data_IF_346209938488
#
_entry.id   IF_346209938488
#
_cell.length_a   1.000
_cell.length_b   1.000
_cell.length_c   1.000
_cell.angle_alpha   90.00
_cell.angle_beta   90.00
_cell.angle_gamma   90.00
#
_symmetry.space_group_name_H-M   'P 1'
#
loop_
_entity.id
_entity.type
_entity.pdbx_description
1 polymer ?
#
# COMPACT_ATOMS: atom_id res chain seq x y z
N UNK A 1 -14.49 14.46 -37.35
CA UNK A 1 -15.10 13.20 -36.93
C UNK A 1 -14.38 12.09 -37.53
N UNK A 2 -13.96 11.26 -37.05
CA UNK A 2 -13.23 10.09 -37.15
C UNK A 2 -12.75 9.17 -36.28
N UNK A 3 -13.44 8.51 -36.26
CA UNK A 3 -13.50 7.50 -34.77
C UNK A 3 -12.22 5.79 -34.95
N UNK A 4 -11.91 5.93 -33.92
CA UNK A 4 -10.62 5.02 -34.36
C UNK A 4 -11.06 4.08 -33.66
N UNK A 5 -11.70 2.66 -33.85
CA UNK A 5 -11.74 1.09 -33.11
C UNK A 5 -10.43 1.08 -33.15
N UNK A 6 -9.95 0.36 -32.14
CA UNK A 6 -8.66 -0.63 -31.35
C UNK A 6 -9.50 -2.03 -30.90
N UNK A 7 -9.05 -3.08 -31.99
CA UNK A 7 -10.12 -4.11 -31.28
C UNK A 7 -8.81 -5.13 -30.85
N UNK A 8 -8.31 -5.22 -29.68
CA UNK A 8 -7.47 -6.00 -29.05
C UNK A 8 -8.14 -7.37 -28.72
N UNK A 9 -7.25 -8.58 -29.75
CA UNK A 9 -7.82 -9.67 -29.52
C UNK A 9 -7.18 -10.76 -28.51
N UNK A 10 -7.79 -11.41 -27.93
CA UNK A 10 -7.36 -11.96 -26.17
C UNK A 10 -6.70 -13.05 -26.60
N UNK A 11 -5.08 -13.86 -26.15
CA UNK A 11 -4.80 -14.77 -26.62
C UNK A 11 -5.00 -15.64 -25.20
N UNK A 12 -6.13 -16.77 -25.24
CA UNK A 12 -6.46 -17.59 -24.76
C UNK A 12 -5.39 -18.92 -25.17
N UNK A 13 -4.15 -18.89 -24.30
CA UNK A 13 -3.78 -20.64 -24.87
C UNK A 13 -3.99 -21.58 -23.62
N UNK A 14 -4.97 -22.63 -24.29
CA UNK A 14 -5.10 -23.56 -23.28
C UNK A 14 -4.38 -25.04 -24.07
N UNK A 15 -3.84 -25.83 -23.47
CA UNK A 15 -3.58 -27.17 -23.86
C UNK A 15 -2.75 -27.89 -22.93
N UNK A 16 -2.40 -29.00 -22.77
CA UNK A 16 -3.85 -30.49 -23.22
C UNK A 16 -3.22 -31.51 -22.72
N UNK A 17 -4.44 -32.08 -21.94
CA UNK A 17 -3.60 -33.01 -21.32
C UNK A 17 -3.52 -34.23 -22.05
N UNK A 18 -2.98 -35.16 -22.38
CA UNK A 18 -2.38 -36.14 -22.93
C UNK A 18 -2.12 -37.68 -22.50
N UNK A 19 -2.74 -38.17 -21.86
CA UNK A 19 -2.54 -40.07 -21.46
C UNK A 19 -2.47 -40.70 -22.23
N UNK A 20 -1.34 -41.79 -22.35
CA UNK A 20 -2.00 -42.72 -23.25
C UNK A 20 -0.96 -43.70 -22.52
N UNK A 21 -0.90 -45.04 -22.74
CA UNK A 21 -0.45 -46.27 -21.71
C UNK A 21 0.27 -47.05 -22.52
N UNK A 22 0.96 -47.66 -21.67
CA UNK A 22 1.73 -48.94 -22.38
C UNK A 22 2.57 -49.83 -20.97
N UNK A 23 1.78 -51.20 -20.72
CA UNK A 23 2.69 -52.23 -20.21
C UNK A 23 3.45 -52.87 -20.44
N UNK A 24 4.03 -53.64 -19.70
CA UNK A 24 4.63 -55.05 -19.71
C UNK A 24 5.45 -55.52 -19.07
N UNK A 25 5.04 -56.53 -18.26
CA UNK A 25 5.89 -56.92 -17.04
C UNK A 25 7.21 -57.73 -17.53
N UNK A 26 8.30 -58.45 -16.89
CA UNK A 26 8.24 -59.22 -16.18
C UNK A 26 9.99 -59.66 -15.61
N UNK A 27 9.98 -60.00 -14.30
CA UNK A 27 10.68 -60.95 -13.41
C UNK A 27 12.34 -60.69 -14.07
N UNK A 28 13.54 -60.42 -13.06
CA UNK A 28 14.55 -61.75 -12.43
C UNK A 28 15.37 -61.06 -11.71
N UNK A 29 15.18 -61.74 -10.05
CA UNK A 29 15.90 -61.05 -8.82
C UNK A 29 16.94 -62.79 -9.36
N UNK A 30 17.73 -63.65 -9.00
CA UNK A 30 18.57 -62.88 -8.02
C UNK A 30 20.25 -62.73 -7.87
N UNK A 31 20.12 -62.18 -6.42
CA UNK A 31 21.89 -62.77 -5.48
C UNK A 31 23.03 -62.57 -6.08
N UNK A 32 23.96 -61.38 -5.45
CA UNK A 32 25.03 -62.41 -4.51
C UNK A 32 26.07 -60.75 -4.06
N UNK A 33 26.25 -60.25 -3.27
CA UNK A 33 27.07 -60.43 -2.36
C UNK A 33 28.92 -60.52 -2.87
N UNK A 34 29.40 -59.07 -2.97
CA UNK A 34 30.78 -58.91 -2.61
C UNK A 34 31.42 -57.54 -2.25
N UNK A 35 31.89 -57.19 -1.21
CA UNK A 35 32.81 -56.25 -1.05
C UNK A 35 34.09 -56.99 -1.24
N UNK A 36 35.38 -56.57 -1.36
CA UNK A 36 35.86 -55.54 -0.59
C UNK A 36 36.62 -54.38 -1.57
N UNK A 37 36.97 -53.11 -0.63
CA UNK A 37 38.18 -52.43 -0.94
C UNK A 37 39.46 -52.47 -0.54
N UNK A 38 40.93 -51.85 -0.66
CA UNK A 38 41.04 -50.57 -1.03
C UNK A 38 41.82 -50.00 -2.07
N UNK A 39 41.94 -49.17 -2.37
CA UNK A 39 43.42 -48.13 -2.32
C UNK A 39 44.00 -46.88 -3.55
N UNK A 40 44.34 -46.27 -3.03
CA UNK A 40 44.91 -45.20 -4.30
C UNK A 40 43.80 -43.31 -4.61
N UNK A 41 44.11 -42.85 -3.45
CA UNK A 41 43.72 -41.02 -3.64
C UNK A 41 45.55 -41.00 -4.66
N UNK A 42 46.09 -39.68 -5.10
CA UNK A 42 45.10 -38.91 -4.87
C UNK A 42 44.80 -37.85 -6.45
N UNK A 43 44.38 -36.41 -6.13
CA UNK A 43 44.71 -35.43 -6.94
C UNK A 43 43.31 -33.98 -6.99
N UNK A 44 44.43 -32.80 -6.32
CA UNK A 44 43.17 -31.68 -5.76
C UNK A 44 42.39 -31.04 -6.72
N UNK A 45 41.23 -29.97 -6.22
CA UNK A 45 40.69 -29.03 -6.72
C UNK A 45 39.66 -28.94 -7.20
N UNK A 46 38.72 -27.96 -6.90
CA UNK A 46 38.26 -27.14 -5.84
C UNK A 46 36.70 -27.18 -5.63
N UNK A 47 36.40 -26.57 -4.38
CA UNK A 47 35.58 -26.49 -3.59
C UNK A 47 34.34 -25.48 -4.52
N UNK A 48 33.09 -26.09 -4.90
CA UNK A 48 31.66 -25.32 -4.97
C UNK A 48 30.62 -25.15 -4.03
N UNK A 49 31.21 -23.40 -3.65
CA UNK A 49 29.95 -23.36 -2.75
C UNK A 49 28.94 -23.71 -2.29
N UNK A 50 28.57 -23.99 -1.17
CA UNK A 50 27.63 -24.21 -0.36
C UNK A 50 27.11 -22.62 -0.03
N UNK A 51 26.20 -22.35 -0.28
CA UNK A 51 25.20 -20.89 0.22
C UNK A 51 23.69 -20.99 -0.34
N UNK A 52 23.03 -21.37 0.20
CA UNK A 52 21.57 -20.84 0.03
C UNK A 52 20.52 -21.20 0.99
N UNK A 53 20.97 -21.46 2.40
CA UNK A 53 19.89 -21.46 3.28
C UNK A 53 19.29 -20.06 3.71
N UNK A 54 18.21 -19.94 2.80
CA UNK A 54 17.61 -18.57 3.55
C UNK A 54 17.28 -18.15 4.93
N UNK A 55 18.39 -17.17 5.07
CA UNK A 55 17.44 -17.09 6.52
C UNK A 55 16.88 -16.23 6.72
N UNK A 56 15.21 -17.20 7.66
CA UNK A 56 14.19 -16.61 7.30
C UNK A 56 14.16 -15.45 9.13
N UNK A 57 14.68 -15.14 9.34
CA UNK A 57 14.99 -14.18 10.79
C UNK A 57 15.67 -12.65 10.62
N UNK A 58 15.68 -11.66 9.18
CA UNK A 58 16.10 -10.46 9.50
C UNK A 58 14.69 -9.47 9.20
N UNK A 59 14.50 -9.54 10.56
CA UNK A 59 13.62 -8.33 10.89
C UNK A 59 14.48 -6.91 11.04
N UNK A 60 13.63 -6.38 10.44
CA UNK A 60 14.38 -4.70 10.25
C UNK A 60 14.32 -3.90 11.42
N UNK A 61 15.87 -3.92 12.15
CA UNK A 61 16.30 -3.08 13.61
C UNK A 61 16.35 -1.89 13.23
N UNK A 62 15.16 -1.10 13.37
CA UNK A 62 14.99 0.62 13.20
C UNK A 62 14.92 0.52 11.61
N UNK A 63 14.17 1.38 11.47
CA UNK A 63 13.86 2.18 10.19
C UNK A 63 14.97 3.01 10.32
N UNK A 64 15.80 3.46 8.78
CA UNK A 64 16.90 3.86 8.70
C UNK A 64 16.57 4.92 7.85
N UNK A 65 15.84 6.17 8.49
CA UNK A 65 15.22 7.14 7.88
C UNK A 65 16.41 7.90 7.06
N UNK A 66 17.61 8.04 7.45
CA UNK A 66 18.64 8.01 6.33
C UNK A 66 18.47 7.45 4.85
N UNK A 67 18.43 5.89 5.34
CA UNK A 67 18.00 5.16 3.95
C UNK A 67 17.03 5.49 2.71
N UNK A 68 16.00 6.22 3.42
CA UNK A 68 14.91 7.06 2.69
C UNK A 68 15.53 8.02 2.43
N UNK A 69 16.34 8.66 2.78
CA UNK A 69 16.64 10.00 1.82
C UNK A 69 17.97 10.33 0.56
N UNK A 70 18.58 8.61 0.46
CA UNK A 70 19.22 8.87 -0.49
C UNK A 70 18.12 7.79 -1.63
N UNK A 71 17.44 7.06 -1.35
CA UNK A 71 16.57 6.00 -2.38
C UNK A 71 15.31 7.45 -2.74
N UNK A 72 15.86 8.07 -3.11
CA UNK A 72 14.51 9.24 -4.15
C UNK A 72 14.23 8.42 -5.64
N UNK A 73 14.10 6.94 -5.55
CA UNK A 73 13.45 6.98 -6.92
C UNK A 73 12.05 5.89 -6.34
N UNK A 74 11.27 7.07 -6.20
CA UNK A 74 9.95 6.61 -6.32
C UNK A 74 9.34 5.07 -5.56
N UNK A 75 10.08 5.40 -3.90
CA UNK A 75 9.58 4.30 -3.44
C UNK A 75 8.27 4.76 -2.72
N UNK A 76 7.45 3.78 -2.94
CA UNK A 76 5.81 3.66 -2.03
C UNK A 76 5.42 4.93 -0.92
N UNK A 77 4.84 5.77 -1.10
CA UNK A 77 4.59 6.68 -0.08
C UNK A 77 3.36 6.06 0.84
N UNK A 78 3.23 5.05 0.61
CA UNK A 78 1.98 4.23 1.46
C UNK A 78 2.43 3.33 2.55
N UNK A 79 3.30 2.60 3.04
CA UNK A 79 3.40 1.52 3.58
C UNK A 79 2.38 0.57 3.60
N UNK A 80 2.75 -0.67 3.30
CA UNK A 80 1.89 -1.54 3.37
C UNK A 80 1.36 -1.42 4.94
N UNK A 81 -0.09 -2.18 4.82
CA UNK A 81 -0.97 -1.88 6.23
C UNK A 81 0.03 -2.72 7.42
N UNK A 82 0.43 -3.50 7.28
CA UNK A 82 1.72 -4.53 7.77
C UNK A 82 2.99 -3.63 8.58
N UNK A 83 3.13 -2.76 7.13
CA UNK A 83 4.02 -2.18 7.33
C UNK A 83 4.24 -0.98 8.22
N UNK A 84 3.12 -0.39 8.51
CA UNK A 84 2.64 0.64 9.23
C UNK A 84 2.67 0.49 10.05
N UNK A 85 1.90 -0.61 10.70
CA UNK A 85 1.68 -1.51 12.00
C UNK A 85 2.85 -1.95 12.28
N UNK A 86 3.70 -2.55 11.46
CA UNK A 86 5.06 -2.63 12.50
C UNK A 86 6.12 -1.74 12.39
N UNK A 87 6.19 -0.40 11.82
CA UNK A 87 6.38 1.16 12.33
C UNK A 87 5.95 1.41 13.14
N UNK A 88 5.03 1.43 13.47
CA UNK A 88 4.49 1.69 14.56
C UNK A 88 4.71 1.21 15.65
N UNK A 89 4.63 -0.21 15.91
CA UNK A 89 5.34 -1.24 17.28
C UNK A 89 6.87 -1.10 17.09
N UNK A 90 7.66 -0.51 15.99
CA UNK A 90 8.96 -0.55 16.23
C UNK A 90 9.55 0.80 16.85
N UNK A 91 8.51 1.86 17.06
CA UNK A 91 8.76 3.20 17.12
C UNK A 91 8.33 3.42 19.07
N UNK A 92 8.36 1.58 19.40
CA UNK A 92 7.44 1.85 21.38
C UNK A 92 6.51 3.29 21.06
N UNK A 93 5.80 3.16 20.16
CA UNK A 93 4.50 4.19 20.10
C UNK A 93 3.04 3.07 20.50
N UNK A 94 3.22 3.31 21.98
CA UNK A 94 1.75 2.22 22.13
C UNK A 94 0.57 3.23 21.79
N UNK A 95 0.34 3.06 21.09
CA UNK A 95 -0.68 3.82 20.61
C UNK A 95 -1.55 3.42 19.24
N UNK A 96 -2.92 2.41 19.78
CA UNK A 96 -3.54 1.73 18.90
C UNK A 96 -4.42 2.86 17.63
N UNK A 97 -3.70 3.45 16.67
CA UNK A 97 -4.20 4.02 15.40
C UNK A 97 -5.44 3.77 14.94
N UNK A 98 -6.19 2.21 15.17
CA UNK A 98 -7.36 1.70 14.53
C UNK A 98 -8.09 2.10 15.43
N UNK A 99 -8.15 1.92 16.36
CA UNK A 99 -9.30 2.75 17.28
C UNK A 99 -10.03 4.27 17.08
N UNK A 100 -8.93 4.96 16.17
CA UNK A 100 -9.23 6.40 15.95
C UNK A 100 -9.75 6.25 14.16
N UNK A 101 -10.02 5.42 13.65
CA UNK A 101 -10.18 5.48 12.35
C UNK A 101 -11.85 5.72 12.47
N UNK A 102 -12.30 6.89 12.41
CA UNK A 102 -13.84 7.23 11.71
C UNK A 102 -14.16 6.99 10.32
N UNK A 103 -15.42 6.56 10.19
CA UNK A 103 -16.18 6.72 9.00
C UNK A 103 -16.02 8.33 8.38
N UNK A 104 -15.96 8.51 7.14
CA UNK A 104 -16.41 9.41 6.87
C UNK A 104 -17.72 9.46 5.71
N UNK A 105 -18.71 10.10 6.03
CA UNK A 105 -20.39 10.32 5.16
C UNK A 105 -19.87 10.89 3.82
N UNK A 106 -18.66 11.32 3.76
CA UNK A 106 -18.67 12.64 2.62
C UNK A 106 -18.70 11.99 1.19
N UNK A 107 -19.30 12.82 0.47
CA UNK A 107 -19.55 13.06 -1.17
C UNK A 107 -18.58 12.75 -1.86
N UNK A 108 -18.75 12.23 -2.87
CA UNK A 108 -17.56 12.67 -3.91
C UNK A 108 -18.44 13.93 -5.29
N UNK A 109 -19.79 14.11 -4.78
CA UNK A 109 -20.33 15.13 -5.56
C UNK A 109 -19.34 16.27 -5.63
N UNK A 110 -19.94 16.53 -6.99
CA UNK A 110 -19.25 17.89 -7.30
C UNK A 110 -18.02 18.56 -7.35
N UNK A 111 -16.54 17.60 -6.79
CA UNK A 111 -15.92 17.91 -6.36
C UNK A 111 -15.28 17.83 -7.47
N UNK A 112 -13.96 18.46 -8.00
CA UNK A 112 -12.58 17.96 -9.19
C UNK A 112 -12.16 16.82 -8.76
N UNK A 113 -11.05 16.75 -10.16
CA UNK A 113 -10.53 15.26 -9.99
C UNK A 113 -9.50 14.99 -8.70
N UNK A 114 -8.83 16.31 -8.34
CA UNK A 114 -7.88 15.88 -7.83
C UNK A 114 -8.30 15.78 -6.00
N UNK A 115 -9.39 16.39 -5.90
CA UNK A 115 -9.45 16.39 -4.60
C UNK A 115 -10.78 14.78 -4.36
N UNK A 116 -11.44 14.27 -5.89
CA UNK A 116 -11.54 12.73 -5.80
C UNK A 116 -10.32 11.97 -5.50
N UNK A 117 -9.54 12.32 -5.92
CA UNK A 117 -7.77 11.49 -5.85
C UNK A 117 -7.79 11.28 -4.07
N UNK A 118 -7.33 12.64 -3.37
CA UNK A 118 -7.49 12.26 -2.27
C UNK A 118 -8.51 11.73 -1.31
N UNK A 119 -9.56 11.90 -1.26
CA UNK A 119 -10.39 11.37 -1.07
C UNK A 119 -10.29 9.75 -1.20
N UNK A 120 -10.44 9.41 -2.08
CA UNK A 120 -10.16 7.60 -2.48
C UNK A 120 -8.86 7.27 -1.77
N UNK A 121 -7.72 7.81 -1.75
CA UNK A 121 -7.00 7.30 -0.70
C UNK A 121 -6.95 7.60 0.74
N UNK A 122 -8.06 8.21 1.05
CA UNK A 122 -8.33 8.45 2.28
C UNK A 122 -9.41 6.79 2.82
N UNK A 123 -10.13 6.83 1.62
CA UNK A 123 -10.91 5.61 2.11
C UNK A 123 -10.84 4.37 1.75
N UNK A 124 -9.26 4.33 1.22
CA UNK A 124 -8.26 3.04 1.49
C UNK A 124 -7.91 3.00 2.28
N UNK A 125 -7.10 4.19 3.13
CA UNK A 125 -6.56 3.53 4.00
C UNK A 125 -7.42 3.57 5.15
N UNK A 126 -8.60 3.96 5.34
CA UNK A 126 -9.39 4.05 6.54
C UNK A 126 -10.36 2.35 6.25
N UNK A 127 -10.40 1.80 5.03
CA UNK A 127 -10.26 0.37 4.65
C UNK A 127 -9.17 -0.59 5.57
N UNK A 128 -8.36 -0.87 4.85
CA UNK A 128 -6.95 -1.01 5.57
C UNK A 128 -6.47 -1.09 6.59
N UNK A 129 -6.68 -0.10 7.34
CA UNK A 129 -6.30 -0.09 9.10
C UNK A 129 -7.45 -0.58 10.01
N UNK A 130 -8.34 -1.04 8.98
CA UNK A 130 -9.60 -1.35 9.89
C UNK A 130 -9.89 -2.87 9.88
N UNK A 131 -9.49 -3.39 8.72
CA UNK A 131 -9.51 -5.03 8.54
C UNK A 131 -9.77 -6.16 9.38
N UNK A 132 -8.61 -5.35 10.66
CA UNK A 132 -8.13 -6.72 11.67
C UNK A 132 -9.08 -6.33 12.81
N UNK A 133 -9.84 -5.04 12.82
CA UNK A 133 -10.40 -4.69 14.05
C UNK A 133 -12.44 -4.34 13.89
N UNK A 134 -12.58 -3.85 12.76
CA UNK A 134 -13.95 -3.42 12.31
C UNK A 134 -14.33 -4.82 12.40
N UNK A 135 -15.91 -4.69 12.48
CA UNK A 135 -16.75 -5.52 11.77
C UNK A 135 -17.14 -5.80 10.22
N UNK A 136 -17.48 -6.81 10.22
CA UNK A 136 -18.03 -7.44 8.57
C UNK A 136 -19.12 -6.03 8.19
N UNK A 137 -19.87 -5.93 8.76
CA UNK A 137 -20.86 -4.56 7.71
C UNK A 137 -19.98 -3.32 7.80
N UNK A 138 -19.01 -2.89 8.97
CA UNK A 138 -18.41 -1.31 8.03
C UNK A 138 -17.21 -1.81 7.18
N UNK A 139 -16.31 -2.85 7.20
CA UNK A 139 -15.88 -3.38 6.40
C UNK A 139 -16.55 -3.59 4.94
N UNK A 140 -17.30 -4.07 4.89
CA UNK A 140 -18.06 -3.97 3.70
C UNK A 140 -18.78 -2.74 2.77
N UNK A 141 -18.98 -1.57 3.44
CA UNK A 141 -18.79 -0.82 3.93
C UNK A 141 -18.09 0.55 3.34
N UNK A 142 -16.82 0.70 3.90
CA UNK A 142 -15.70 0.80 3.10
C UNK A 142 -14.87 0.30 2.20
N UNK A 143 -15.17 -0.90 1.99
CA UNK A 143 -14.44 -1.71 0.53
C UNK A 143 -15.46 -1.08 -0.56
N UNK A 144 -16.61 -0.48 -0.58
CA UNK A 144 -17.72 0.34 -1.41
C UNK A 144 -17.31 1.12 -1.77
N UNK A 145 -17.60 2.12 -0.23
CA UNK A 145 -16.73 3.95 -0.69
C UNK A 145 -15.23 3.79 -0.87
N UNK A 146 -14.47 2.64 -1.08
CA UNK A 146 -13.27 2.92 -1.56
C UNK A 146 -13.80 2.63 -3.68
N UNK A 147 -14.02 1.57 -3.53
CA UNK A 147 -15.04 1.64 -5.03
C UNK A 147 -15.20 2.73 -5.89
N UNK A 148 -16.21 2.48 -4.94
CA UNK A 148 -16.75 4.77 -5.40
C UNK A 148 -15.73 5.79 -5.39
N UNK A 149 -14.89 5.31 -5.10
CA UNK A 149 -13.64 6.52 -5.78
C UNK A 149 -12.72 6.09 -6.83
N UNK A 150 -12.84 4.55 -6.67
CA UNK A 150 -12.09 4.52 -7.90
C UNK A 150 -12.73 4.55 -9.44
N UNK A 151 -14.67 4.27 -9.05
CA UNK A 151 -15.06 4.51 -10.99
C UNK A 151 -14.88 5.80 -10.75
N UNK A 152 -15.04 6.51 -9.67
CA UNK A 152 -15.15 8.23 -10.21
C UNK A 152 -13.89 8.81 -10.47
N UNK A 153 -12.61 8.21 -10.32
CA UNK A 153 -11.24 8.26 -11.09
C UNK A 153 -11.17 7.12 -12.21
N UNK A 154 -12.05 6.69 -12.74
CA UNK A 154 -12.28 5.95 -14.13
C UNK A 154 -11.46 4.61 -13.93
N UNK A 155 -11.42 4.15 -13.14
CA UNK A 155 -10.27 2.86 -13.28
C UNK A 155 -11.05 1.98 -14.24
N UNK A 156 -10.49 1.21 -15.07
CA UNK A 156 -11.21 0.20 -15.78
C UNK A 156 -12.28 -0.63 -15.36
N UNK A 157 -12.97 -0.86 -15.89
CA UNK A 157 -14.25 -1.82 -15.81
C UNK A 157 -13.60 -3.05 -15.09
N UNK A 158 -12.28 -3.73 -15.52
CA UNK A 158 -12.10 -4.87 -15.36
C UNK A 158 -11.26 -4.90 -13.71
N UNK A 159 -10.86 -4.17 -13.25
CA UNK A 159 -10.30 -3.64 -11.62
C UNK A 159 -11.37 -3.77 -11.08
N UNK A 160 -12.70 -2.28 -11.30
CA UNK A 160 -13.82 -2.87 -10.63
C UNK A 160 -14.67 -3.50 -10.62
N UNK A 161 -14.80 -4.57 -11.17
CA UNK A 161 -15.12 -6.04 -10.96
C UNK A 161 -14.09 -7.32 -10.12
N UNK A 162 -13.42 -6.71 -10.10
CA UNK A 162 -12.43 -7.63 -9.35
C UNK A 162 -12.71 -6.77 -7.80
N UNK A 163 -12.67 -5.83 -7.36
CA UNK A 163 -13.31 -5.39 -6.29
C UNK A 163 -14.37 -5.12 -5.78
N UNK A 164 -15.36 -5.55 -6.57
CA UNK A 164 -16.73 -5.99 -6.43
C UNK A 164 -17.15 -7.74 -5.81
N UNK A 165 -15.30 -8.30 -6.98
CA UNK A 165 -15.68 -9.74 -6.51
C UNK A 165 -15.23 -9.84 -4.64
N UNK A 166 -14.07 -9.46 -4.57
CA UNK A 166 -13.55 -9.15 -3.02
C UNK A 166 -14.79 -9.14 -2.33
N UNK A 167 -15.56 -8.24 -2.78
CA UNK A 167 -16.48 -7.11 -1.74
C UNK A 167 -17.64 -8.41 -1.46
N UNK A 168 -18.05 -9.52 -2.85
CA UNK A 168 -18.97 -10.21 -2.50
C UNK A 168 -18.77 -11.52 -1.96
N UNK A 169 -17.16 -11.87 -2.34
CA UNK A 169 -16.73 -13.09 -1.63
C UNK A 169 -16.16 -12.70 0.10
N UNK A 170 -16.23 -11.74 0.16
CA UNK A 170 -16.43 -11.20 1.74
C UNK A 170 -17.78 -11.45 2.36
N UNK A 171 -18.65 -10.95 1.55
CA UNK A 171 -19.90 -10.44 2.12
C UNK A 171 -20.77 -12.41 2.53
N UNK A 172 -20.46 -12.54 1.35
CA UNK A 172 -20.23 -14.26 1.30
C UNK A 172 -19.89 -15.25 2.56
N UNK A 173 -18.44 -14.81 3.06
CA UNK A 173 -17.93 -16.04 3.50
C UNK A 173 -17.19 -16.86 2.78
N UNK A 174 -16.78 -16.77 1.34
CA UNK A 174 -15.88 -16.94 0.87
C UNK A 174 -14.51 -16.45 1.06
N UNK A 175 -14.48 -15.27 1.54
CA UNK A 175 -13.20 -14.84 1.43
C UNK A 175 -12.65 -14.50 2.89
N UNK A 176 -12.49 -15.13 3.98
CA UNK A 176 -12.11 -14.75 5.67
C UNK A 176 -11.97 -13.57 5.67
N UNK A 177 -12.38 -13.14 7.44
CA UNK A 177 -11.53 -11.85 7.77
C UNK A 177 -9.72 -12.02 7.81
N UNK A 178 -9.09 -13.18 7.43
CA UNK A 178 -7.91 -13.43 8.11
C UNK A 178 -7.53 -13.30 6.68
N UNK A 179 -7.97 -13.87 5.59
CA UNK A 179 -7.78 -13.30 3.92
C UNK A 179 -7.83 -11.97 3.57
N UNK A 180 -8.88 -11.32 3.79
CA UNK A 180 -9.12 -9.74 3.42
C UNK A 180 -7.74 -9.48 3.32
N UNK A 181 -7.09 -9.23 4.60
CA UNK A 181 -5.85 -8.09 4.50
C UNK A 181 -4.87 -8.46 3.22
N UNK A 182 -4.70 -9.82 2.90
CA UNK A 182 -3.64 -10.20 2.30
C UNK A 182 -4.44 -9.79 0.43
N UNK A 183 -5.59 -10.08 0.78
CA UNK A 183 -6.57 -9.93 -1.02
C UNK A 183 -6.72 -8.30 -1.26
N UNK A 184 -6.78 -7.47 0.13
CA UNK A 184 -6.51 -6.03 -0.25
C UNK A 184 -5.18 -5.58 -0.30
N UNK A 185 -3.98 -5.97 0.08
CA UNK A 185 -2.63 -5.52 -0.56
C UNK A 185 -2.66 -5.67 -2.03
N UNK A 186 -2.62 -7.29 -2.34
CA UNK A 186 -2.87 -7.52 -3.67
C UNK A 186 -3.60 -6.37 -4.64
N UNK A 187 -4.75 -6.35 -3.88
CA UNK A 187 -5.77 -4.92 -5.06
C UNK A 187 -5.21 -3.82 -4.55
N UNK A 188 -4.25 -3.84 -3.69
CA UNK A 188 -3.71 -1.97 -3.70
C UNK A 188 -2.72 -1.77 -4.86
N UNK A 189 -1.98 -3.18 -4.67
CA UNK A 189 -0.77 -3.10 -6.15
C UNK A 189 -1.37 -3.17 -7.31
N UNK A 190 -2.40 -3.67 -7.27
CA UNK A 190 -2.86 -3.53 -8.46
C UNK A 190 -3.45 -1.97 -8.77
N UNK A 191 -4.13 -1.25 -8.03
CA UNK A 191 -4.89 -0.03 -8.31
C UNK A 191 -3.54 1.03 -8.75
N UNK A 192 -2.60 0.67 -7.68
CA UNK A 192 -1.35 1.34 -7.76
C UNK A 192 -0.76 1.86 -9.81
N UNK A 193 -0.39 0.12 -9.86
CA UNK A 193 0.06 -0.02 -11.58
C UNK A 193 -1.18 0.49 -12.51
N UNK A 194 -2.16 0.40 -12.36
CA UNK A 194 -3.56 1.24 -13.19
C UNK A 194 -3.93 2.39 -13.29
N UNK A 195 -3.60 2.87 -11.86
CA UNK A 195 -3.49 4.60 -11.91
C UNK A 195 -1.84 5.35 -12.08
N UNK A 196 -1.11 4.71 -12.28
CA UNK A 196 0.33 5.12 -13.03
C UNK A 196 0.02 4.87 -14.56
N UNK A 197 -0.57 3.53 -15.40
CA UNK A 197 -0.40 3.64 -16.37
C UNK A 197 -1.82 4.02 -17.15
N UNK A 198 -2.72 5.26 -16.60
CA UNK A 198 -4.02 5.83 -17.10
C UNK A 198 -2.76 7.13 -17.14
N UNK A 199 -3.19 7.93 -18.05
CA UNK A 199 -2.69 9.17 -18.64
C UNK A 199 -2.60 10.45 -18.05
N UNK A 200 -2.77 10.60 -16.79
CA UNK A 200 -2.74 11.63 -15.19
C UNK A 200 -1.58 10.73 -14.61
N UNK A 201 -0.24 10.62 -14.85
CA UNK A 201 0.44 9.82 -13.38
C UNK A 201 0.07 10.69 -11.94
N UNK A 202 -0.32 12.05 -12.42
CA UNK A 202 -0.75 12.97 -10.94
C UNK A 202 -1.94 12.48 -10.13
N UNK A 203 -2.62 11.48 -10.82
CA UNK A 203 -3.82 10.85 -9.84
C UNK A 203 -3.25 9.59 -8.83
N UNK A 204 -2.96 8.83 -9.19
CA UNK A 204 -2.03 7.88 -8.34
C UNK A 204 -0.94 8.18 -7.36
N UNK A 205 -0.31 9.37 -7.50
CA UNK A 205 0.11 10.22 -6.51
C UNK A 205 -0.56 11.28 -5.93
N UNK A 206 -1.59 11.55 -6.29
CA UNK A 206 -2.91 12.02 -5.36
C UNK A 206 -3.89 11.53 -4.47
N UNK A 207 -3.93 10.25 -4.65
CA UNK A 207 -4.37 8.68 -4.06
C UNK A 207 -3.15 8.61 -2.84
N UNK A 208 -2.32 8.42 -3.13
CA UNK A 208 -1.21 8.05 -2.28
C UNK A 208 -1.17 9.49 -0.92
N UNK A 209 -1.27 10.74 -1.74
CA UNK A 209 -1.20 11.81 -0.73
C UNK A 209 -2.46 11.68 -0.12
N UNK A 210 -3.46 11.57 -0.19
CA UNK A 210 -4.62 11.07 0.39
C UNK A 210 -4.78 10.29 1.42
N UNK A 211 -4.19 8.96 1.46
CA UNK A 211 -4.03 7.71 2.34
C UNK A 211 -2.74 8.20 3.37
N UNK A 212 -1.63 9.05 2.72
CA UNK A 212 -0.90 9.67 3.47
C UNK A 212 -1.34 10.75 4.65
N UNK A 213 -1.86 11.56 4.15
CA UNK A 213 -2.45 12.35 5.13
C UNK A 213 -3.63 11.86 6.35
N UNK A 214 -4.21 10.65 6.13
CA UNK A 214 -5.12 9.78 6.66
C UNK A 214 -4.31 9.45 7.82
N UNK A 215 -2.85 8.34 7.52
CA UNK A 215 -2.30 8.26 8.27
C UNK A 215 -1.16 8.95 9.25
N UNK A 216 -0.97 9.83 8.66
CA UNK A 216 -0.10 11.53 9.69
C UNK A 216 -1.76 11.78 11.03
N UNK A 217 -2.37 11.74 10.32
CA UNK A 217 -3.85 12.84 10.85
C UNK A 217 -3.65 11.68 12.13
N UNK A 218 -4.18 10.04 11.79
CA UNK A 218 -4.45 9.27 12.88
C UNK A 218 -3.28 9.51 13.61
N UNK A 219 -2.05 9.49 13.46
CA UNK A 219 -0.69 9.17 14.12
C UNK A 219 -0.20 10.28 15.08
N UNK A 220 -0.57 11.60 14.26
CA UNK A 220 -0.44 12.77 15.23
C UNK A 220 -1.54 13.01 16.25
N UNK A 221 -3.20 12.47 15.94
CA UNK A 221 -3.94 12.94 16.83
C UNK A 221 -3.61 11.65 17.91
N UNK A 222 -3.20 10.30 18.11
CA UNK A 222 -2.75 9.65 18.77
C UNK A 222 -1.49 10.20 19.59
N UNK A 223 -0.42 10.72 19.08
CA UNK A 223 0.75 11.24 20.05
C UNK A 223 -0.05 12.52 20.69
N UNK A 224 -0.79 13.08 20.10
CA UNK A 224 -1.08 14.60 20.82
C UNK A 224 -2.10 13.77 22.36
N UNK A 225 -2.72 13.04 21.78
CA UNK A 225 -3.79 12.45 23.35
C UNK A 225 -2.71 12.07 23.79
N UNK A 226 -1.75 11.33 23.65
CA UNK A 226 -0.58 10.92 24.53
C UNK A 226 0.25 11.48 25.73
N UNK A 227 0.17 12.90 25.05
CA UNK A 227 1.64 13.66 25.49
C UNK A 227 2.87 13.19 24.90
N UNK A 228 2.42 12.62 23.74
CA UNK A 228 4.08 12.69 23.09
C UNK A 228 5.13 13.33 22.02
N UNK A 229 5.73 13.20 22.43
CA UNK A 229 6.94 14.93 21.56
C UNK A 229 8.11 14.03 21.15
N UNK A 230 9.40 14.63 21.00
CA UNK A 230 11.21 14.10 20.86
C UNK A 230 10.91 12.73 19.53
N UNK A 231 11.49 12.39 19.89
CA UNK A 231 12.12 10.69 19.70
C UNK A 231 10.57 10.11 18.73
N UNK A 232 9.51 9.85 19.94
CA UNK A 232 8.31 9.77 19.73
C UNK A 232 7.11 10.17 18.43
N UNK A 233 7.43 11.57 17.80
CA UNK A 233 6.87 12.50 17.45
C UNK A 233 7.80 12.22 15.71
N UNK A 234 9.28 11.21 15.76
CA UNK A 234 9.67 11.59 15.07
C UNK A 234 9.35 10.69 13.30
N UNK A 235 8.53 10.15 13.51
CA UNK A 235 7.81 9.49 12.64
C UNK A 235 6.92 10.55 12.18
N UNK A 236 6.75 12.13 12.35
CA UNK A 236 5.97 13.33 11.95
C UNK A 236 7.10 13.84 11.13
N UNK A 237 8.19 13.76 11.55
CA UNK A 237 9.51 14.64 10.29
C UNK A 237 9.54 13.90 8.81
N UNK A 238 8.78 14.03 8.42
CA UNK A 238 8.47 14.04 6.71
C UNK A 238 8.49 15.23 5.72
N UNK A 239 9.72 16.00 5.65
CA UNK A 239 9.20 17.19 4.56
C UNK A 239 9.53 16.83 3.46
N UNK A 240 10.28 15.96 3.31
CA UNK A 240 10.48 15.57 1.56
C UNK A 240 9.17 14.91 1.27
N UNK A 241 8.14 14.27 1.92
CA UNK A 241 7.13 13.52 1.64
C UNK A 241 5.70 14.90 1.38
N UNK A 242 5.94 15.91 2.38
CA UNK A 242 5.30 16.70 1.90
C UNK A 242 5.21 17.62 1.05
N UNK A 243 6.35 17.78 0.28
CA UNK A 243 7.33 18.83 -0.57
C UNK A 243 6.65 18.00 -2.42
N UNK A 244 7.23 16.88 -2.13
CA UNK A 244 6.74 16.02 -3.13
C UNK A 244 5.10 15.73 -3.23
N UNK A 245 3.98 15.57 -2.50
CA UNK A 245 2.68 15.91 -2.69
C UNK A 245 2.32 17.19 -3.21
N UNK A 246 2.85 18.46 -2.71
CA UNK A 246 2.66 19.73 -2.75
C UNK A 246 3.12 19.87 -3.59
N UNK A 247 3.92 19.60 -4.76
CA UNK A 247 4.22 19.68 -5.77
C UNK A 247 3.40 18.86 -7.10
N UNK A 248 2.70 18.05 -6.86
CA UNK A 248 2.10 17.04 -7.82
C UNK A 248 0.45 17.90 -7.44
N UNK A 249 0.09 18.01 -6.32
CA UNK A 249 -1.09 19.24 -5.94
C UNK A 249 -0.78 20.14 -7.07
N UNK A 250 0.14 20.95 -6.91
CA UNK A 250 0.01 22.07 -7.88
C UNK A 250 0.54 22.16 -9.14
N UNK A 251 1.11 21.22 -9.79
CA UNK A 251 1.08 20.74 -10.96
C UNK A 251 -0.30 19.93 -11.42
N UNK A 252 -1.38 19.63 -11.00
CA UNK A 252 -2.19 19.17 -11.33
C UNK A 252 -2.75 20.00 -12.13
N UNK A 253 -4.02 20.09 -12.69
CA UNK A 253 -4.92 20.87 -13.48
C UNK A 253 -5.91 21.29 -12.36
N UNK A 254 -6.23 21.17 -11.77
CA UNK A 254 -6.75 22.12 -10.94
C UNK A 254 -6.27 23.02 -9.91
N UNK A 255 -5.11 22.82 -9.40
CA UNK A 255 -3.81 23.19 -9.07
C UNK A 255 -2.98 24.62 -9.75
N UNK A 256 -2.89 24.15 -10.88
CA UNK A 256 -2.54 24.92 -12.14
C UNK A 256 -3.93 26.10 -12.64
N UNK A 257 -5.09 26.04 -12.47
CA UNK A 257 -6.07 26.73 -12.59
C UNK A 257 -6.68 27.40 -11.22
N UNK A 258 -5.70 27.03 -9.77
CA UNK A 258 -6.48 28.12 -8.64
C UNK A 258 -7.67 27.24 -7.95
N UNK A 259 -7.85 26.06 -8.43
CA UNK A 259 -9.01 25.95 -7.86
C UNK A 259 -9.09 25.65 -6.00
N UNK A 260 -9.91 26.79 -5.33
CA UNK A 260 -9.93 27.11 -4.06
C UNK A 260 -9.76 25.41 -2.98
N UNK A 261 -10.76 24.51 -3.42
CA UNK A 261 -10.24 24.01 -2.40
C UNK A 261 -8.84 23.21 -2.57
N UNK A 262 -8.04 22.85 -3.42
CA UNK A 262 -6.71 22.28 -3.86
C UNK A 262 -5.83 23.18 -3.67
N UNK A 263 -6.07 24.42 -3.62
CA UNK A 263 -5.63 25.54 -3.11
C UNK A 263 -4.96 25.59 -1.63
N UNK A 264 -6.34 25.55 -1.21
CA UNK A 264 -6.63 25.07 0.89
C UNK A 264 -6.06 24.14 0.97
N UNK A 265 -5.80 22.87 0.38
CA UNK A 265 -5.32 21.54 0.94
C UNK A 265 -3.61 22.08 0.57
N UNK A 266 -3.02 22.67 -0.65
CA UNK A 266 -1.64 22.79 -0.93
C UNK A 266 -0.99 23.58 0.40
N UNK A 267 -2.13 24.77 0.84
CA UNK A 267 -1.68 25.98 1.88
C UNK A 267 -1.61 25.16 3.33
N UNK A 268 -2.40 23.60 3.65
CA UNK A 268 -1.70 23.18 4.55
C UNK A 268 -0.96 22.54 5.06
N UNK A 269 -0.67 21.59 3.67
CA UNK A 269 0.57 21.27 3.45
C UNK A 269 2.17 21.70 3.71
N UNK A 270 1.69 23.06 2.84
CA UNK A 270 3.07 23.79 3.04
C UNK A 270 3.04 24.24 4.84
N UNK A 271 2.10 24.70 5.60
CA UNK A 271 2.08 24.57 6.80
C UNK A 271 2.70 24.02 7.61
N UNK A 272 2.81 22.57 7.09
CA UNK A 272 2.94 21.33 7.94
C UNK A 272 4.53 21.13 7.65
N UNK A 273 4.55 21.53 6.38
CA UNK A 273 5.94 21.24 5.98
C UNK A 273 7.11 21.97 7.08
N UNK A 274 6.73 23.92 7.50
CA UNK A 274 7.32 23.80 8.41
C UNK A 274 7.58 23.57 9.47
N UNK A 275 6.51 22.92 9.91
CA UNK A 275 6.85 21.74 11.23
C UNK A 275 7.61 20.72 10.96
N UNK A 276 7.37 20.01 10.23
CA UNK A 276 8.33 18.84 9.98
C UNK A 276 9.77 19.10 9.57
N UNK A 277 9.86 20.32 9.23
CA UNK A 277 11.54 20.26 8.85
C UNK A 277 12.14 20.99 9.94
N UNK A 278 11.19 21.31 11.50
CA UNK A 278 12.20 21.07 12.70
C UNK A 278 13.39 20.12 13.44
N UNK A 279 14.16 20.66 13.62
CA UNK A 279 15.57 19.63 14.17
C UNK A 279 14.57 18.59 14.93
N UNK A 280 13.28 19.38 15.71
CA UNK A 280 12.67 18.14 16.50
C UNK A 280 11.64 18.78 16.92
N UNK A 281 10.40 17.79 17.25
CA UNK A 281 8.85 18.41 17.36
C UNK A 281 8.46 18.59 18.79
N UNK A 282 8.06 19.50 19.46
CA UNK A 282 7.06 19.84 20.85
C UNK A 282 5.88 18.77 20.74
N UNK A 283 5.65 18.70 22.20
CA UNK A 283 4.08 18.34 21.88
C UNK A 283 3.02 19.18 20.96
N UNK A 284 3.39 21.06 21.10
CA UNK A 284 2.38 21.85 20.35
C UNK A 284 2.74 21.59 18.87
N UNK A 285 3.85 21.33 18.16
CA UNK A 285 4.18 20.82 17.31
C UNK A 285 3.11 19.78 16.50
N UNK A 286 3.33 19.03 17.47
CA UNK A 286 2.46 17.47 17.35
C UNK A 286 1.08 18.28 17.32
N UNK A 287 0.35 18.32 17.96
CA UNK A 287 -0.76 19.17 17.96
C UNK A 287 -1.45 19.87 16.84
N UNK A 288 -0.55 20.26 16.26
CA UNK A 288 -0.11 21.64 15.21
C UNK A 288 -0.20 20.52 14.05
N UNK A 289 -0.12 19.64 13.79
CA UNK A 289 0.30 18.73 12.59
C UNK A 289 -1.35 17.80 12.70
N UNK A 290 -1.85 17.65 13.92
CA UNK A 290 -3.19 17.02 14.12
C UNK A 290 -4.04 17.92 13.22
N UNK A 291 -4.36 19.37 13.97
CA UNK A 291 -5.24 20.36 13.54
C UNK A 291 -4.97 20.16 11.80
N UNK A 292 -3.87 20.57 11.31
CA UNK A 292 -3.66 20.72 9.59
C UNK A 292 -4.29 19.72 8.65
N UNK A 293 -3.49 18.13 9.26
CA UNK A 293 -4.05 17.14 8.72
C UNK A 293 -5.76 17.19 8.79
N UNK A 294 -6.50 17.56 9.91
CA UNK A 294 -7.99 17.03 10.30
C UNK A 294 -8.56 18.35 9.24
N UNK A 295 -7.73 19.16 8.80
CA UNK A 295 -8.10 20.66 7.97
C UNK A 295 -8.26 20.47 6.44
N UNK A 296 -7.17 19.51 6.21
CA UNK A 296 -6.85 18.62 5.09
C UNK A 296 -8.20 18.27 4.30
N UNK A 297 -8.14 17.36 5.42
CA UNK A 297 -9.26 16.24 5.76
C UNK A 297 -11.20 16.71 5.89
N UNK A 298 -10.93 17.96 6.17
CA UNK A 298 -12.50 18.48 5.66
C UNK A 298 -12.52 19.43 4.68
N UNK A 299 -11.81 19.63 3.88
CA UNK A 299 -11.87 20.36 2.52
C UNK A 299 -12.60 19.03 1.49
N UNK A 300 -12.54 17.52 1.74
CA UNK A 300 -12.77 16.65 1.07
C UNK A 300 -13.55 15.38 1.95
#
# INVERSE_FOLDING_TARGET
>A
MKIATSFRLGFFALAALTLLAGCSDDKTEPSSTEAPAPEAAPADAPAADAAAEADANVVPSKIDISAVRDDARTAMFIPAPSEFQAALKSSNVAVDIRKQVKDSDRTLQGKNRSIIALETGVRMANLLLSVQTADKPVLIARMKRAREGLVALGSPDDLVKEVDRVVVDFEKDVLSAAELGPALDVLAEQIQDDLAEQADPAVGTLVQAGGWVQGVNLLSTALADGGMSGDAAALLHQPTVLAYFTAFLKQSDAGRSGDPDVVAVISEMEKMALIAGKDSLSTDDVKSVAAHTAAILAWF
#
